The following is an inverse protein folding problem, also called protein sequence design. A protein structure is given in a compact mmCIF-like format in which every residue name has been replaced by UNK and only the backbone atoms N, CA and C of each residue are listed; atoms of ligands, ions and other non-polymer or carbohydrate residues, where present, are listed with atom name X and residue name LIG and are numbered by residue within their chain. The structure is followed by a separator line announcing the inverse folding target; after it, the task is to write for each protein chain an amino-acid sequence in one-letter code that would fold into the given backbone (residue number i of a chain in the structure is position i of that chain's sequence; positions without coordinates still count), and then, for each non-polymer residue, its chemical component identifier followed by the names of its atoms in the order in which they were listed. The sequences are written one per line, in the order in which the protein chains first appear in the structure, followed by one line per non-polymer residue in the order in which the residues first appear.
data_IF_188019740185
#
_entry.id   IF_188019740185
#
_cell.length_a   1.000
_cell.length_b   1.000
_cell.length_c   1.000
_cell.angle_alpha   90.00
_cell.angle_beta   90.00
_cell.angle_gamma   90.00
#
_symmetry.space_group_name_H-M   'P 1'
#
loop_
_entity.id
_entity.type
_entity.pdbx_description
1 polymer ?
#
# COMPACT_ATOMS: atom_id res chain seq x y z
N UNK A 1 34.10 50.14 -21.44
CA UNK A 1 32.75 49.17 -21.03
C UNK A 1 32.09 50.00 -20.68
N UNK A 2 30.90 50.07 -21.16
CA UNK A 2 29.41 51.20 -20.63
C UNK A 2 28.79 50.39 -19.55
N UNK A 3 28.00 50.80 -18.15
CA UNK A 3 26.80 50.52 -17.78
C UNK A 3 25.96 49.76 -18.42
N UNK A 4 25.52 50.23 -19.81
CA UNK A 4 24.63 49.57 -20.60
C UNK A 4 24.97 48.33 -21.05
N UNK A 5 26.59 47.98 -21.25
CA UNK A 5 27.08 46.80 -21.62
C UNK A 5 26.88 45.73 -20.83
N UNK A 6 27.27 46.49 -18.97
CA UNK A 6 26.99 45.82 -17.94
C UNK A 6 25.74 45.14 -17.68
N UNK A 7 24.84 45.95 -17.83
CA UNK A 7 23.39 45.65 -17.45
C UNK A 7 22.70 44.51 -18.78
N UNK A 8 23.40 44.52 -19.29
CA UNK A 8 22.91 43.43 -20.53
C UNK A 8 23.65 41.77 -20.37
N UNK A 9 25.46 42.07 -20.17
CA UNK A 9 25.40 41.26 -19.73
C UNK A 9 25.38 40.36 -17.90
N UNK A 10 24.84 41.46 -17.47
CA UNK A 10 24.11 40.69 -16.18
C UNK A 10 22.67 40.00 -16.18
N UNK A 11 21.89 40.64 -17.02
CA UNK A 11 20.56 39.98 -17.50
C UNK A 11 20.57 39.04 -18.09
N UNK A 12 21.48 38.78 -19.08
CA UNK A 12 21.78 37.23 -19.73
C UNK A 12 22.18 36.06 -19.07
N UNK A 13 23.69 36.53 -18.09
CA UNK A 13 23.84 35.30 -16.91
C UNK A 13 23.11 35.06 -15.96
N UNK A 14 22.13 36.13 -15.57
CA UNK A 14 20.77 35.78 -14.60
C UNK A 14 19.66 34.87 -14.97
N UNK A 15 19.15 35.60 -16.62
CA UNK A 15 18.42 34.59 -17.24
C UNK A 15 18.96 32.99 -17.32
N UNK A 16 20.36 32.98 -17.61
CA UNK A 16 21.50 31.70 -18.02
C UNK A 16 21.27 30.86 -16.48
N UNK A 17 21.11 31.55 -15.68
CA UNK A 17 21.50 30.76 -14.45
C UNK A 17 19.94 30.30 -14.24
N UNK A 18 19.06 31.67 -13.91
CA UNK A 18 17.43 30.88 -13.22
C UNK A 18 17.17 29.76 -14.76
N UNK A 19 17.30 29.79 -15.84
CA UNK A 19 16.69 28.46 -16.95
C UNK A 19 17.85 27.34 -15.96
N UNK A 20 18.59 27.45 -16.29
CA UNK A 20 19.38 26.36 -15.57
C UNK A 20 18.82 25.38 -14.30
N UNK A 21 18.68 26.81 -13.29
CA UNK A 21 18.33 26.03 -12.10
C UNK A 21 16.43 25.43 -12.18
N UNK A 22 15.76 26.25 -13.48
CA UNK A 22 14.41 25.93 -13.49
C UNK A 22 14.17 24.60 -14.06
N UNK A 23 15.34 24.01 -14.41
CA UNK A 23 15.63 22.74 -15.39
C UNK A 23 15.68 21.72 -14.34
N UNK A 24 16.49 22.00 -13.56
CA UNK A 24 17.07 21.45 -12.62
C UNK A 24 16.11 20.89 -11.64
N UNK A 25 15.46 21.60 -11.17
CA UNK A 25 14.39 21.76 -10.41
C UNK A 25 13.29 20.83 -10.98
N UNK A 26 12.91 21.23 -11.78
CA UNK A 26 11.78 20.17 -12.88
C UNK A 26 12.08 19.09 -13.08
N UNK A 27 13.24 18.75 -13.86
CA UNK A 27 13.75 17.10 -13.69
C UNK A 27 13.87 16.41 -11.81
N UNK A 28 14.40 17.59 -11.01
CA UNK A 28 14.22 16.99 -9.78
C UNK A 28 13.07 16.50 -9.18
N UNK A 29 12.06 17.87 -9.47
CA UNK A 29 10.47 17.31 -9.53
C UNK A 29 9.66 16.10 -9.69
N UNK A 30 9.99 15.58 -10.97
CA UNK A 30 9.50 14.62 -11.74
C UNK A 30 10.43 13.06 -11.15
N UNK A 31 11.68 13.01 -10.96
CA UNK A 31 12.29 12.17 -10.15
C UNK A 31 11.81 11.71 -8.58
N UNK A 32 11.70 13.03 -7.84
CA UNK A 32 10.59 12.48 -6.51
C UNK A 32 9.57 12.12 -6.95
N UNK A 33 8.32 12.57 -7.47
CA UNK A 33 7.34 12.03 -8.19
C UNK A 33 7.27 10.45 -8.75
N UNK A 34 8.14 10.43 -9.66
CA UNK A 34 8.61 8.90 -9.93
C UNK A 34 8.83 8.10 -8.68
N UNK A 35 9.99 8.17 -7.99
CA UNK A 35 9.77 7.24 -6.74
C UNK A 35 9.32 7.31 -6.08
N UNK A 36 8.47 8.16 -5.12
CA UNK A 36 7.18 8.03 -4.53
C UNK A 36 5.93 7.02 -4.88
N UNK A 37 5.66 6.96 -6.57
CA UNK A 37 4.81 6.29 -7.21
C UNK A 37 5.08 5.05 -6.77
N UNK A 38 6.43 4.45 -7.01
CA UNK A 38 7.46 3.34 -7.00
C UNK A 38 7.16 3.03 -5.50
N UNK A 39 7.70 3.59 -4.58
CA UNK A 39 7.30 3.30 -3.29
C UNK A 39 5.81 3.22 -2.93
N UNK A 40 4.86 3.68 -3.09
CA UNK A 40 3.69 3.25 -3.32
C UNK A 40 3.47 1.61 -3.72
N UNK A 41 3.54 1.77 -4.79
CA UNK A 41 3.74 0.60 -5.39
C UNK A 41 4.24 -0.61 -4.96
N UNK A 42 4.94 -0.49 -4.23
CA UNK A 42 5.91 -1.51 -3.24
C UNK A 42 4.82 -1.86 -2.23
N UNK A 43 4.38 -0.99 -1.54
CA UNK A 43 4.19 -0.99 -0.30
C UNK A 43 2.87 -1.52 -0.29
N UNK A 44 1.84 -0.79 -1.18
CA UNK A 44 0.55 -1.57 -1.90
C UNK A 44 1.00 -3.31 -1.64
N UNK A 45 1.62 -3.57 -2.64
CA UNK A 45 1.88 -4.84 -3.10
C UNK A 45 2.16 -6.11 -1.62
N UNK A 46 3.33 -5.40 -0.86
CA UNK A 46 3.42 -5.85 0.45
C UNK A 46 2.79 -6.15 1.33
N UNK A 47 1.33 -5.01 1.28
CA UNK A 47 0.58 -5.34 2.17
C UNK A 47 -0.57 -5.94 1.79
N UNK A 48 -1.10 -6.22 0.63
CA UNK A 48 -1.59 -7.46 -0.08
C UNK A 48 -0.85 -8.75 -0.08
N UNK A 49 0.00 -9.03 0.04
CA UNK A 49 1.16 -9.96 0.33
C UNK A 49 0.46 -10.51 1.70
N UNK A 50 0.69 -9.40 2.69
CA UNK A 50 0.52 -9.55 4.20
C UNK A 50 -0.77 -10.01 4.69
N UNK A 51 -1.91 -9.28 3.86
CA UNK A 51 -3.27 -9.68 3.73
C UNK A 51 -3.07 -11.07 3.19
N UNK A 52 -2.91 -11.63 2.35
CA UNK A 52 -3.31 -13.06 1.72
C UNK A 52 -2.62 -13.87 2.95
N UNK A 53 -1.50 -13.82 2.86
CA UNK A 53 -0.48 -14.80 4.39
C UNK A 53 -1.49 -14.65 5.82
N UNK A 54 -1.70 -14.02 6.18
CA UNK A 54 -2.65 -13.78 6.85
C UNK A 54 -3.69 -14.51 6.86
N UNK A 55 -5.02 -14.27 6.10
CA UNK A 55 -6.19 -15.37 5.74
C UNK A 55 -5.62 -16.44 5.29
N UNK A 56 -4.33 -16.81 4.80
CA UNK A 56 -4.10 -18.45 4.57
C UNK A 56 -3.90 -18.98 6.13
N UNK A 57 -2.90 -18.36 7.14
CA UNK A 57 -3.18 -18.76 8.28
C UNK A 57 -4.35 -18.76 9.23
N UNK A 58 -4.70 -17.91 9.05
CA UNK A 58 -6.67 -18.50 9.87
C UNK A 58 -7.24 -19.49 9.12
N UNK A 59 -7.61 -19.47 7.84
CA UNK A 59 -8.05 -20.79 7.09
C UNK A 59 -7.33 -22.13 7.76
N UNK A 60 -5.94 -21.54 8.03
CA UNK A 60 -5.36 -23.38 8.04
C UNK A 60 -5.94 -23.56 9.79
N UNK A 61 -5.82 -22.95 10.77
CA UNK A 61 -6.06 -22.50 12.27
C UNK A 61 -7.64 -23.05 12.00
N UNK A 62 -8.61 -22.49 11.29
CA UNK A 62 -9.93 -22.92 11.21
C UNK A 62 -10.34 -24.17 10.94
N UNK A 63 -9.56 -24.61 9.62
CA UNK A 63 -9.45 -25.78 9.57
C UNK A 63 -8.81 -27.15 10.10
N UNK A 64 -7.95 -26.97 11.28
CA UNK A 64 -7.01 -27.71 11.94
C UNK A 64 -7.84 -27.20 13.73
N UNK A 65 -8.61 -26.98 13.84
CA UNK A 65 -9.38 -27.06 14.98
C UNK A 65 -10.44 -28.04 15.07
N UNK A 66 -10.69 -29.32 15.48
CA UNK A 66 -11.26 -30.13 15.69
C UNK A 66 -13.03 -29.62 16.09
N UNK A 67 -13.44 -29.90 15.21
CA UNK A 67 -15.26 -29.51 15.84
C UNK A 67 -15.32 -30.29 16.97
N UNK A 68 -15.45 -29.54 18.54
CA UNK A 68 -15.21 -29.76 19.67
C UNK A 68 -17.27 -29.54 19.48
N UNK A 69 -18.00 -30.54 19.09
CA UNK A 69 -19.31 -30.57 19.37
C UNK A 69 -19.61 -29.98 20.51
N UNK A 70 -20.48 -29.25 20.48
CA UNK A 70 -21.12 -28.58 21.77
C UNK A 70 -21.79 -29.77 22.62
N UNK A 71 -21.79 -29.76 24.04
CA UNK A 71 -22.97 -30.93 24.20
C UNK A 71 -24.52 -30.75 23.72
N UNK A 72 -25.29 -29.42 23.56
CA UNK A 72 -26.10 -29.02 22.98
C UNK A 72 -25.85 -29.37 21.50
N UNK A 73 -25.10 -29.43 20.43
CA UNK A 73 -25.11 -30.56 19.46
C UNK A 73 -25.61 -31.58 19.26
N UNK A 74 -25.35 -32.21 20.51
CA UNK A 74 -25.05 -33.75 20.77
C UNK A 74 -26.61 -34.28 21.06
N UNK A 75 -27.40 -33.37 21.41
CA UNK A 75 -28.42 -33.76 22.15
C UNK A 75 -29.74 -34.01 21.20
N UNK A 76 -29.19 -32.84 20.02
CA UNK A 76 -30.21 -33.44 18.30
C UNK A 76 -29.96 -34.45 17.91
N UNK A 77 -28.67 -34.85 18.22
CA UNK A 77 -28.11 -36.36 17.08
C UNK A 77 -28.76 -37.49 18.17
N UNK A 78 -29.40 -37.08 19.78
CA UNK A 78 -29.84 -38.42 20.36
C UNK A 78 -31.06 -39.28 19.41
N UNK A 79 -30.67 -40.74 19.26
CA UNK A 79 -31.59 -41.52 19.09
C UNK A 79 -33.05 -41.64 20.05
N UNK A 80 -32.84 -41.15 21.16
CA UNK A 80 -34.01 -41.41 22.40
C UNK A 80 -35.01 -39.93 22.18
N UNK A 81 -35.03 -39.17 21.24
CA UNK A 81 -35.64 -38.25 20.95
C UNK A 81 -36.99 -37.61 20.66
N UNK A 82 -37.32 -39.38 20.33
CA UNK A 82 -38.87 -39.77 19.61
C UNK A 82 -39.43 -40.85 20.01
N UNK A 83 -39.57 -41.14 21.08
CA UNK A 83 -40.76 -41.90 21.82
C UNK A 83 -41.55 -41.59 22.78
N UNK A 84 -42.64 -40.32 22.82
CA UNK A 84 -43.55 -39.99 23.49
C UNK A 84 -44.71 -39.48 23.00
N UNK A 85 -45.05 -40.65 22.00
CA UNK A 85 -46.68 -40.12 21.58
C UNK A 85 -47.12 -41.25 22.44
N UNK A 86 -47.74 -40.32 23.56
CA UNK A 86 -49.23 -41.12 24.15
C UNK A 86 -49.58 -40.25 25.13
#
# INVERSE_FOLDING_TARGET
MNAAEQIEHLTRSTIGSLTAASREFSETQQALVARLDDHQHAHRTEVSQLRTDLQTAADAADNATPRILLPADIAEASPHGAAATE
#
